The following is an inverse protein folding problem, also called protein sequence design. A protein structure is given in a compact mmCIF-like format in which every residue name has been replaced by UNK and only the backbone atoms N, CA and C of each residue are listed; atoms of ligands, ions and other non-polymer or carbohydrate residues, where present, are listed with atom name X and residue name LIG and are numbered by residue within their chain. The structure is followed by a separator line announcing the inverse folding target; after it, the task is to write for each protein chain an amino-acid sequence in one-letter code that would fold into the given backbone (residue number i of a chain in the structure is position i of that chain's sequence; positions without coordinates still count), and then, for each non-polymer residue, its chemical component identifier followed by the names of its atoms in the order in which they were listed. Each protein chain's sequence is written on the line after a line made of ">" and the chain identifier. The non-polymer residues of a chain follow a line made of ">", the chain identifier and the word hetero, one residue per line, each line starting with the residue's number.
data_IF_608818320117
#
_entry.id   IF_608818320117
#
_cell.length_a   1.000
_cell.length_b   1.000
_cell.length_c   1.000
_cell.angle_alpha   90.00
_cell.angle_beta   90.00
_cell.angle_gamma   90.00
#
_symmetry.space_group_name_H-M   'P 1'
#
loop_
_entity.id
_entity.type
_entity.pdbx_description
1 polymer ?
#
# COMPACT_ATOMS: atom_id res chain seq x y z
N UNK A 1 -12.45 25.71 -22.17
CA UNK A 1 -12.97 25.27 -20.49
C UNK A 1 -13.53 23.87 -20.53
N UNK A 2 -13.10 22.80 -20.28
CA UNK A 2 -13.84 21.60 -19.92
C UNK A 2 -14.45 21.53 -18.10
N UNK A 3 -15.78 21.21 -18.49
CA UNK A 3 -16.78 21.56 -17.64
C UNK A 3 -16.15 20.23 -16.43
N UNK A 4 -15.64 20.21 -15.52
CA UNK A 4 -15.55 18.82 -14.38
C UNK A 4 -16.68 18.71 -14.07
N UNK A 5 -17.16 17.72 -14.40
CA UNK A 5 -18.45 17.05 -13.92
C UNK A 5 -18.48 16.75 -12.63
N UNK A 6 -18.35 17.19 -11.62
CA UNK A 6 -19.28 16.92 -9.99
C UNK A 6 -19.92 15.49 -10.42
N UNK A 7 -19.39 14.57 -10.61
CA UNK A 7 -20.13 13.23 -10.46
C UNK A 7 -20.70 13.18 -8.90
N UNK A 8 -21.89 13.40 -8.81
CA UNK A 8 -22.52 13.30 -7.59
C UNK A 8 -22.54 11.93 -7.18
N UNK A 9 -21.67 11.18 -5.78
CA UNK A 9 -21.50 10.12 -5.54
C UNK A 9 -22.61 9.12 -5.18
N UNK A 10 -24.10 9.89 -5.23
CA UNK A 10 -25.21 9.31 -4.69
C UNK A 10 -25.70 8.44 -6.17
N UNK A 11 -25.36 9.52 -7.30
CA UNK A 11 -25.67 8.98 -9.12
C UNK A 11 -24.62 7.63 -9.68
N UNK A 12 -23.63 7.22 -8.43
CA UNK A 12 -23.22 6.14 -8.99
C UNK A 12 -24.04 4.85 -8.08
N UNK A 13 -24.55 3.91 -8.53
CA UNK A 13 -25.26 3.32 -7.95
C UNK A 13 -24.58 1.52 -7.91
N UNK A 14 -23.57 1.88 -8.07
CA UNK A 14 -22.25 0.73 -8.69
C UNK A 14 -21.02 1.21 -7.77
N UNK A 15 -20.89 2.38 -7.11
CA UNK A 15 -19.61 2.63 -6.55
C UNK A 15 -20.70 3.01 -4.54
N UNK A 16 -19.76 1.78 -3.89
CA UNK A 16 -19.87 1.81 -2.37
C UNK A 16 -18.71 2.59 -1.79
N UNK A 17 -19.31 3.68 -1.33
CA UNK A 17 -18.04 4.48 -0.46
C UNK A 17 -18.31 4.27 0.91
N UNK A 18 -17.16 3.79 1.69
CA UNK A 18 -16.88 3.71 3.24
C UNK A 18 -17.35 4.86 3.31
N UNK A 19 -17.78 5.14 5.16
CA UNK A 19 -18.79 6.12 5.91
C UNK A 19 -17.37 7.72 5.69
N UNK A 20 -15.91 8.03 5.64
CA UNK A 20 -15.26 8.50 5.49
C UNK A 20 -14.67 8.79 3.93
N UNK A 21 -15.09 7.67 3.42
CA UNK A 21 -14.08 7.72 2.21
C UNK A 21 -15.13 8.81 0.80
N UNK A 22 -14.24 9.61 0.62
CA UNK A 22 -14.80 10.70 -0.63
C UNK A 22 -13.76 11.07 -2.04
N UNK A 23 -15.10 11.00 -2.76
CA UNK A 23 -14.33 11.26 -4.57
C UNK A 23 -13.51 12.49 -4.27
N UNK A 24 -12.13 11.79 -4.99
CA UNK A 24 -11.30 13.22 -4.99
C UNK A 24 -11.54 13.28 -7.17
N UNK A 25 -11.57 12.72 -7.42
CA UNK A 25 -11.26 12.67 -9.27
C UNK A 25 -12.71 11.74 -9.43
N UNK A 26 -13.93 11.94 -10.59
CA UNK A 26 -14.31 11.10 -11.60
C UNK A 26 -14.13 11.72 -12.92
N UNK A 27 -14.42 10.62 -14.00
CA UNK A 27 -13.34 10.69 -14.90
C UNK A 27 -14.35 9.73 -15.69
N UNK A 28 -14.40 9.74 -17.47
CA UNK A 28 -14.73 9.14 -18.56
C UNK A 28 -13.52 8.98 -19.57
N UNK A 29 -13.40 8.22 -20.46
CA UNK A 29 -12.75 8.43 -21.75
C UNK A 29 -12.47 10.01 -22.28
N UNK A 30 -11.43 10.20 -22.68
CA UNK A 30 -11.96 11.42 -23.45
C UNK A 30 -12.37 11.11 -24.75
N UNK A 31 -12.91 12.69 -25.00
CA UNK A 31 -13.61 12.21 -26.55
C UNK A 31 -12.94 12.08 -27.62
N UNK A 32 -12.19 12.60 -27.74
CA UNK A 32 -10.91 12.55 -28.58
C UNK A 32 -9.99 10.86 -29.08
N UNK A 33 -10.32 9.98 -27.94
CA UNK A 33 -10.25 8.46 -27.93
C UNK A 33 -11.09 7.91 -29.15
N UNK A 34 -12.05 8.84 -29.61
CA UNK A 34 -12.29 7.62 -30.92
C UNK A 34 -11.80 8.55 -32.25
N UNK A 35 -11.00 9.46 -32.01
CA UNK A 35 -9.87 10.22 -33.12
C UNK A 35 -8.90 8.57 -33.83
N UNK A 36 -8.35 7.86 -33.60
CA UNK A 36 -7.74 6.30 -34.22
C UNK A 36 -8.73 5.83 -34.64
N UNK A 37 -9.69 5.30 -33.73
CA UNK A 37 -10.86 4.29 -34.45
C UNK A 37 -11.81 5.12 -35.59
N UNK A 38 -11.92 6.78 -35.94
CA UNK A 38 -12.73 7.14 -36.83
C UNK A 38 -11.22 7.54 -38.10
N UNK A 39 -9.98 7.67 -37.75
CA UNK A 39 -8.73 7.47 -38.19
C UNK A 39 -9.00 5.83 -39.42
N UNK A 40 -8.88 4.91 -38.55
CA UNK A 40 -8.67 3.36 -38.98
C UNK A 40 -10.48 3.11 -39.71
N UNK A 41 -11.69 2.90 -39.14
CA UNK A 41 -12.89 3.00 -39.13
C UNK A 41 -13.47 3.24 -40.77
N UNK A 42 -13.05 5.11 -40.99
CA UNK A 42 -13.54 5.02 -41.83
C UNK A 42 -13.17 5.03 -43.25
N UNK A 43 -12.05 4.85 -43.49
CA UNK A 43 -11.18 4.19 -44.62
C UNK A 43 -11.89 2.28 -44.76
N UNK A 44 -12.27 2.12 -43.60
CA UNK A 44 -12.10 0.29 -43.65
C UNK A 44 -13.53 -0.09 -43.72
N UNK A 45 -15.07 1.71 -43.77
CA UNK A 45 -15.99 1.53 -43.89
C UNK A 45 -17.08 0.87 -44.68
N UNK A 46 -16.00 1.10 -46.13
CA UNK A 46 -16.76 0.52 -47.16
C UNK A 46 -16.94 -1.30 -47.49
N UNK A 47 -16.40 -1.63 -46.30
CA UNK A 47 -16.54 -2.94 -46.14
C UNK A 47 -17.39 -3.18 -44.85
N UNK A 48 -18.17 -2.93 -44.50
CA UNK A 48 -18.72 -2.56 -43.00
C UNK A 48 -17.85 -2.76 -41.70
N UNK A 49 -16.84 -3.43 -41.83
CA UNK A 49 -15.52 -3.60 -40.46
C UNK A 49 -15.34 -2.33 -39.97
N UNK A 50 -15.37 -0.95 -40.68
CA UNK A 50 -14.95 0.14 -40.02
C UNK A 50 -15.99 0.29 -39.28
N UNK A 51 -17.06 0.49 -39.49
CA UNK A 51 -18.53 0.69 -38.79
C UNK A 51 -18.58 -0.18 -37.56
N UNK A 52 -18.19 -1.51 -37.73
CA UNK A 52 -18.05 -2.02 -36.10
C UNK A 52 -16.86 -1.32 -35.11
N UNK A 53 -15.56 -1.06 -36.23
CA UNK A 53 -14.55 -0.59 -34.92
C UNK A 53 -15.32 0.63 -34.55
N UNK A 54 -15.61 1.64 -35.29
CA UNK A 54 -16.53 2.85 -34.53
C UNK A 54 -17.32 2.74 -33.63
N UNK A 55 -18.45 1.80 -33.83
CA UNK A 55 -19.28 0.97 -32.81
C UNK A 55 -19.09 0.74 -31.60
N UNK A 56 -18.04 -0.19 -31.74
CA UNK A 56 -16.97 -0.86 -30.56
C UNK A 56 -15.78 0.38 -29.79
N UNK A 57 -15.65 1.41 -30.59
CA UNK A 57 -14.78 2.51 -30.03
C UNK A 57 -15.78 3.22 -28.89
N UNK A 58 -17.05 3.59 -29.67
CA UNK A 58 -17.96 4.12 -28.80
C UNK A 58 -18.48 3.48 -27.70
N UNK A 59 -19.17 2.68 -27.61
CA UNK A 59 -19.39 1.81 -26.63
C UNK A 59 -18.75 1.59 -25.31
N UNK A 60 -17.38 1.48 -25.98
CA UNK A 60 -16.19 1.21 -24.71
C UNK A 60 -16.27 2.40 -23.94
N UNK A 61 -16.24 3.91 -24.46
CA UNK A 61 -16.06 5.08 -24.04
C UNK A 61 -17.02 4.85 -23.40
N UNK A 62 -18.43 4.60 -23.81
CA UNK A 62 -19.58 5.02 -22.98
C UNK A 62 -19.72 4.14 -21.73
N UNK A 63 -19.28 3.25 -22.02
CA UNK A 63 -19.52 1.72 -20.70
C UNK A 63 -18.31 1.71 -19.60
N UNK A 64 -17.33 3.10 -19.75
CA UNK A 64 -16.10 2.88 -19.01
C UNK A 64 -15.78 4.10 -17.75
N UNK A 65 -15.67 3.85 -16.84
CA UNK A 65 -16.16 5.01 -15.93
C UNK A 65 -14.85 4.93 -14.64
N UNK A 66 -13.80 5.90 -14.97
CA UNK A 66 -12.64 5.87 -13.43
C UNK A 66 -12.89 6.49 -12.52
N UNK A 67 -12.85 5.84 -11.29
CA UNK A 67 -13.28 7.21 -10.01
C UNK A 67 -11.66 6.94 -9.06
N UNK A 68 -11.28 7.70 -8.63
CA UNK A 68 -10.38 7.96 -7.63
C UNK A 68 -10.86 8.58 -6.31
N UNK A 69 -10.56 7.71 -5.43
CA UNK A 69 -11.16 8.26 -3.74
C UNK A 69 -9.77 9.32 -2.79
N UNK A 70 -10.73 9.12 -1.91
CA UNK A 70 -9.14 9.22 -0.75
C UNK A 70 -8.13 7.67 -0.64
N UNK A 71 -8.92 6.56 -0.37
CA UNK A 71 -8.55 5.20 -0.24
C UNK A 71 -8.46 4.51 -1.10
N UNK A 72 -8.68 4.56 -2.45
CA UNK A 72 -9.03 3.66 -3.59
C UNK A 72 -9.41 4.28 -5.15
N UNK A 73 -8.94 3.51 -5.63
CA UNK A 73 -9.40 3.37 -7.19
C UNK A 73 -10.17 2.25 -7.96
N UNK A 74 -10.97 3.18 -8.32
CA UNK A 74 -12.00 2.45 -8.77
C UNK A 74 -12.31 2.35 -10.75
N UNK A 75 -12.75 1.04 -11.44
CA UNK A 75 -12.48 1.47 -12.30
C UNK A 75 -13.69 0.39 -12.79
N UNK A 76 -14.68 1.23 -14.14
CA UNK A 76 -16.31 0.05 -14.23
C UNK A 76 -15.72 -0.01 -15.74
N UNK A 77 -16.04 -0.85 -16.14
CA UNK A 77 -16.25 -1.18 -17.38
C UNK A 77 -16.94 -2.28 -18.16
N UNK A 78 -17.40 -2.48 -19.30
CA UNK A 78 -18.38 -3.46 -20.18
C UNK A 78 -19.42 -2.83 -20.61
N UNK A 79 -19.97 -3.56 -22.02
CA UNK A 79 -20.98 -3.38 -22.66
C UNK A 79 -21.85 -4.35 -22.47
N UNK A 80 -21.92 -5.31 -22.67
CA UNK A 80 -23.10 -6.39 -21.54
C UNK A 80 -23.06 -6.66 -20.25
N UNK A 81 -21.58 -6.97 -19.91
CA UNK A 81 -21.65 -7.56 -18.43
C UNK A 81 -21.37 -5.96 -17.33
N UNK A 82 -21.25 -6.09 -16.41
CA UNK A 82 -20.28 -4.82 -15.72
C UNK A 82 -19.37 -5.03 -14.72
N UNK A 83 -17.86 -4.82 -14.95
CA UNK A 83 -16.74 -5.84 -14.45
C UNK A 83 -16.21 -4.14 -13.66
N UNK A 84 -16.30 -4.48 -12.36
CA UNK A 84 -15.82 -3.39 -11.21
C UNK A 84 -14.77 -3.68 -10.85
N UNK A 85 -14.01 -2.94 -10.49
CA UNK A 85 -12.80 -3.46 -10.22
C UNK A 85 -12.11 -2.17 -8.35
N UNK A 86 -11.69 -2.30 -7.77
CA UNK A 86 -11.50 -1.69 -6.39
C UNK A 86 -9.85 -1.97 -6.21
N UNK A 87 -8.74 -1.19 -6.17
CA UNK A 87 -7.38 -1.14 -5.53
C UNK A 87 -7.24 -0.36 -4.38
N UNK A 88 -6.76 -0.87 -3.45
CA UNK A 88 -6.78 0.26 -2.45
C UNK A 88 -4.99 0.84 -2.51
N UNK A 89 -5.01 1.76 -2.00
CA UNK A 89 -3.78 2.79 -2.13
C UNK A 89 -2.78 2.34 -1.61
N UNK A 90 -2.89 1.77 -0.71
CA UNK A 90 -1.76 0.51 0.49
C UNK A 90 -1.19 -0.52 -0.21
N UNK A 91 -2.14 -0.93 -1.13
CA UNK A 91 -1.79 -2.08 -2.34
C UNK A 91 -0.89 -1.77 -3.55
N UNK A 92 -1.30 -0.06 -3.98
CA UNK A 92 -0.77 0.06 -4.87
C UNK A 92 1.41 0.58 -5.00
N UNK A 93 2.03 -0.22 -6.23
CA UNK A 93 3.04 -0.30 -5.88
C UNK A 93 3.94 0.45 -6.49
N UNK A 94 3.16 0.98 -8.11
CA UNK A 94 3.53 1.69 -9.29
C UNK A 94 2.98 1.84 -10.08
N UNK A 95 2.83 3.36 -10.55
CA UNK A 95 2.11 4.13 -11.81
C UNK A 95 2.94 4.49 -12.86
N UNK A 96 2.49 4.21 -13.65
CA UNK A 96 3.29 4.55 -14.99
C UNK A 96 2.52 5.74 -16.46
N UNK A 97 2.64 6.12 -17.08
CA UNK A 97 1.90 6.94 -17.85
C UNK A 97 2.33 6.98 -19.11
N UNK A 98 1.57 6.27 -20.21
CA UNK A 98 2.05 6.56 -21.26
C UNK A 98 1.22 7.54 -22.32
N UNK A 99 1.32 7.70 -23.75
CA UNK A 99 0.88 8.56 -24.51
C UNK A 99 1.14 8.37 -25.89
N UNK A 100 0.20 7.73 -26.75
CA UNK A 100 0.51 7.62 -28.30
C UNK A 100 0.42 8.85 -29.03
N UNK A 101 1.02 8.65 -30.52
CA UNK A 101 1.05 9.85 -31.20
C UNK A 101 -0.41 10.88 -31.03
N UNK A 102 -2.12 10.05 -31.14
CA UNK A 102 -2.73 11.08 -31.23
C UNK A 102 -2.81 11.53 -29.47
N UNK A 103 -2.90 10.61 -28.24
CA UNK A 103 -3.01 10.69 -27.06
C UNK A 103 -1.90 12.34 -26.68
N UNK A 104 -0.93 12.40 -27.46
CA UNK A 104 0.18 13.99 -27.31
C UNK A 104 -0.44 14.89 -27.69
N UNK A 105 -0.96 14.55 -29.33
CA UNK A 105 -1.49 15.87 -29.89
C UNK A 105 -2.78 16.23 -28.95
N UNK A 106 -3.57 15.55 -28.25
CA UNK A 106 -4.97 15.86 -27.78
C UNK A 106 -5.20 15.86 -26.28
N UNK A 107 -3.80 15.77 -26.18
CA UNK A 107 -3.67 15.64 -24.17
C UNK A 107 -4.42 14.53 -23.56
N UNK A 108 -4.06 13.60 -24.06
CA UNK A 108 -4.77 12.15 -23.18
C UNK A 108 -3.76 10.74 -23.17
N UNK A 109 -4.07 10.21 -22.30
CA UNK A 109 -3.20 8.71 -22.27
C UNK A 109 -3.86 7.91 -21.79
N UNK A 110 -2.86 6.62 -21.14
CA UNK A 110 -3.06 5.59 -20.54
C UNK A 110 -2.22 5.81 -19.34
N UNK A 111 -3.05 5.18 -18.17
CA UNK A 111 -2.27 5.41 -16.87
C UNK A 111 -2.42 3.67 -16.40
N UNK A 112 -1.03 2.98 -16.19
CA UNK A 112 -1.84 1.84 -15.57
C UNK A 112 -0.89 1.89 -14.64
N UNK A 113 -1.62 0.59 -14.01
CA UNK A 113 -1.16 0.69 -11.97
C UNK A 113 -1.21 -0.61 -11.75
N UNK A 114 0.22 -1.08 -10.87
CA UNK A 114 0.44 -2.20 -10.60
C UNK A 114 0.48 -2.26 -8.92
N UNK A 115 0.51 -3.58 -8.27
CA UNK A 115 -0.25 -3.90 -7.24
C UNK A 115 0.63 -4.82 -6.36
N UNK A 116 0.86 -4.77 -5.30
CA UNK A 116 1.92 -5.95 -4.50
C UNK A 116 0.69 -7.22 -4.66
N UNK A 117 1.56 -8.35 -5.32
CA UNK A 117 1.06 -9.96 -5.31
C UNK A 117 0.81 -10.02 -6.72
N UNK A 118 0.33 -8.21 -7.96
CA UNK A 118 0.27 -8.59 -9.02
C UNK A 118 1.12 -9.06 -10.45
N UNK A 119 0.93 -9.55 -11.24
CA UNK A 119 2.35 -10.58 -12.33
C UNK A 119 2.16 -9.35 -13.43
N UNK A 120 1.83 -7.99 -13.07
CA UNK A 120 1.96 -6.61 -14.13
C UNK A 120 0.94 -5.80 -13.77
N UNK A 121 0.37 -5.05 -14.71
CA UNK A 121 -0.67 -3.87 -14.83
C UNK A 121 -2.03 -4.24 -14.33
N UNK A 122 -2.27 -4.13 -13.07
CA UNK A 122 -3.96 -4.80 -12.24
C UNK A 122 -4.94 -3.76 -12.96
N UNK A 123 -4.57 -2.22 -13.17
CA UNK A 123 -5.83 -1.48 -13.47
C UNK A 123 -4.91 -0.84 -14.20
N UNK A 124 -5.93 -0.25 -15.65
CA UNK A 124 -5.62 1.08 -16.60
C UNK A 124 -6.75 2.00 -16.50
N UNK A 125 -5.77 3.22 -16.49
CA UNK A 125 -7.06 4.19 -16.90
C UNK A 125 -6.98 4.51 -18.14
N UNK A 126 -7.58 4.50 -19.13
CA UNK A 126 -7.05 4.47 -21.09
C UNK A 126 -8.19 5.96 -21.28
N UNK A 127 -7.53 6.63 -21.63
CA UNK A 127 -8.10 8.17 -22.47
C UNK A 127 -8.34 8.70 -21.31
N UNK A 128 -7.65 8.96 -20.53
CA UNK A 128 -7.67 9.50 -19.29
C UNK A 128 -7.49 10.88 -19.96
N UNK A 129 -7.97 12.18 -19.41
CA UNK A 129 -7.26 13.31 -20.08
C UNK A 129 -5.89 14.03 -18.92
N UNK A 130 -5.54 14.55 -19.29
CA UNK A 130 -4.04 14.65 -18.54
C UNK A 130 -3.56 13.58 -18.31
N UNK A 131 -3.06 12.50 -18.47
CA UNK A 131 -2.13 11.43 -17.57
C UNK A 131 -1.41 11.64 -16.61
N UNK A 132 -0.47 12.92 -16.93
CA UNK A 132 0.39 13.04 -15.81
C UNK A 132 -0.06 14.00 -14.84
N UNK A 133 -1.19 14.27 -14.68
CA UNK A 133 -1.78 15.12 -13.45
C UNK A 133 -2.52 13.66 -12.78
N UNK A 134 -3.13 12.91 -13.25
CA UNK A 134 -3.83 12.02 -12.99
C UNK A 134 -2.58 11.17 -12.07
N UNK A 135 -1.77 10.24 -12.67
CA UNK A 135 -0.65 9.89 -12.06
C UNK A 135 0.18 10.59 -10.98
N UNK A 136 0.05 11.67 -11.08
CA UNK A 136 0.70 12.50 -9.74
C UNK A 136 -0.37 12.57 -8.61
N UNK A 137 -1.64 13.04 -8.94
CA UNK A 137 -2.70 12.70 -7.71
C UNK A 137 -2.47 11.36 -7.24
N UNK A 138 -2.68 10.06 -8.30
CA UNK A 138 -2.37 8.60 -7.75
C UNK A 138 -1.45 8.71 -6.50
N UNK A 139 -0.13 9.23 -7.00
CA UNK A 139 1.15 8.72 -6.49
C UNK A 139 1.41 9.96 -4.84
N UNK A 140 0.61 10.86 -4.95
CA UNK A 140 0.17 11.58 -3.67
C UNK A 140 -0.76 11.05 -2.78
N UNK A 141 -1.58 10.45 -3.20
CA UNK A 141 -2.71 9.51 -2.75
C UNK A 141 -1.88 8.12 -2.34
N UNK A 142 -1.44 7.41 -3.13
CA UNK A 142 -0.30 6.21 -2.31
C UNK A 142 0.63 6.78 -1.06
N UNK A 143 1.29 7.93 -1.59
CA UNK A 143 1.95 8.58 -0.09
C UNK A 143 1.02 8.53 1.23
N UNK A 144 0.55 9.44 0.84
CA UNK A 144 -0.64 10.12 2.35
C UNK A 144 -1.15 8.88 2.86
N UNK A 145 -1.82 7.85 1.42
CA UNK A 145 -2.16 6.34 2.59
C UNK A 145 -0.80 5.78 3.25
N UNK A 146 -0.01 5.57 3.19
CA UNK A 146 1.14 4.85 3.18
C UNK A 146 1.86 5.74 4.32
N UNK A 147 2.12 6.98 4.73
CA UNK A 147 1.95 7.90 6.17
C UNK A 147 1.02 7.86 7.02
N UNK A 148 -0.15 7.55 6.55
CA UNK A 148 -1.26 7.13 7.77
C UNK A 148 -1.22 6.10 8.49
N UNK A 149 -1.14 5.15 7.76
CA UNK A 149 -0.60 3.42 8.50
C UNK A 149 0.56 3.75 9.18
N UNK A 150 1.75 3.94 8.32
CA UNK A 150 2.88 4.50 9.63
C UNK A 150 2.86 5.42 10.74
N UNK A 151 1.80 6.29 10.49
CA UNK A 151 1.32 7.16 12.08
C UNK A 151 0.65 5.84 12.77
N UNK A 152 -0.21 5.01 12.36
CA UNK A 152 -1.01 4.20 13.21
C UNK A 152 -0.46 3.38 13.34
N UNK A 153 0.67 2.90 12.98
CA UNK A 153 1.69 1.71 13.67
C UNK A 153 2.41 2.23 14.75
N UNK A 154 2.91 3.51 14.46
CA UNK A 154 3.84 4.12 15.65
C UNK A 154 3.05 4.84 16.61
N UNK A 155 1.71 4.94 16.52
CA UNK A 155 0.70 5.20 18.19
C UNK A 155 0.39 3.64 18.79
N UNK A 156 0.32 2.81 17.93
CA UNK A 156 -0.16 1.24 18.29
C UNK A 156 1.00 0.82 18.79
N UNK A 157 2.29 1.18 18.43
CA UNK A 157 3.69 0.94 18.93
C UNK A 157 3.82 1.47 20.17
N UNK A 158 3.68 2.80 20.29
CA UNK A 158 3.69 3.70 21.58
C UNK A 158 3.10 3.02 22.71
N UNK A 159 1.88 2.93 22.52
CA UNK A 159 0.75 2.39 23.19
C UNK A 159 1.16 1.16 24.39
N UNK A 160 1.26 0.12 23.26
CA UNK A 160 1.61 -1.06 23.75
C UNK A 160 3.42 -0.59 24.55
N UNK A 161 4.31 -0.06 23.86
CA UNK A 161 5.48 -0.10 25.04
C UNK A 161 5.12 0.98 26.13
N UNK A 162 4.38 1.55 26.04
CA UNK A 162 4.12 2.29 27.72
C UNK A 162 2.67 0.89 28.89
N UNK A 163 2.33 0.41 27.91
CA UNK A 163 1.77 -0.88 29.05
C UNK A 163 2.89 -2.04 29.45
N UNK A 164 3.59 -2.38 28.86
CA UNK A 164 4.72 -3.10 29.01
C UNK A 164 5.43 -2.09 30.34
N UNK A 165 6.03 -1.23 29.96
CA UNK A 165 6.83 -0.01 30.82
C UNK A 165 6.20 -0.30 32.01
N UNK A 166 4.74 0.17 31.92
CA UNK A 166 4.24 -0.02 33.62
C UNK A 166 4.14 -1.04 34.06
N UNK A 167 3.93 -2.39 33.60
CA UNK A 167 3.67 -3.59 33.94
C UNK A 167 5.46 -3.87 34.40
N UNK A 168 6.50 -3.73 34.39
CA UNK A 168 7.68 -3.79 34.30
C UNK A 168 7.98 -2.97 35.57
N UNK A 169 7.30 -1.50 35.75
CA UNK A 169 7.79 -0.87 36.82
C UNK A 169 6.98 -1.34 38.10
N UNK A 170 5.77 -2.20 37.79
CA UNK A 170 4.44 -3.10 38.67
C UNK A 170 5.68 -4.13 39.53
N UNK A 171 6.02 -4.80 38.62
CA UNK A 171 6.98 -5.89 38.99
C UNK A 171 8.31 -5.88 39.73
N UNK A 172 8.62 -4.29 39.18
CA UNK A 172 10.13 -3.99 40.51
C UNK A 172 9.40 -3.74 41.37
N UNK A 173 8.72 -2.96 41.69
CA UNK A 173 7.80 -2.99 43.16
C UNK A 173 7.43 -3.84 43.98
N UNK A 174 6.90 -4.82 43.24
CA UNK A 174 6.22 -5.96 44.01
C UNK A 174 7.60 -6.90 44.37
N UNK A 175 8.76 -6.91 43.74
CA UNK A 175 10.16 -7.82 43.83
C UNK A 175 10.66 -6.61 45.29
N UNK A 176 10.62 -5.33 45.43
CA UNK A 176 11.25 -4.79 46.24
C UNK A 176 10.81 -4.66 47.76
N UNK A 177 9.42 -4.85 47.89
CA UNK A 177 8.47 -5.12 48.28
C UNK A 177 9.22 -6.82 49.54
N UNK A 178 9.40 -7.45 48.76
CA UNK A 178 9.59 -8.63 48.81
C UNK A 178 10.87 -8.82 49.36
N UNK A 179 12.16 -8.22 48.80
CA UNK A 179 13.41 -7.99 49.46
C UNK A 179 13.65 -7.10 51.30
N UNK A 180 12.68 -6.02 50.97
CA UNK A 180 12.10 -5.77 52.39
C UNK A 180 12.09 -6.34 53.70
N UNK A 181 11.28 -7.49 53.41
CA UNK A 181 10.53 -8.26 54.37
C UNK A 181 11.68 -9.54 54.92
N UNK A 182 12.76 -9.47 53.76
CA UNK A 182 13.90 -10.74 53.90
C UNK A 182 14.69 -9.90 54.57
N UNK A 183 15.23 -8.76 54.50
CA UNK A 183 16.48 -8.16 55.34
C UNK A 183 16.21 -7.85 56.85
N UNK A 184 15.01 -7.34 57.80
CA UNK A 184 14.58 -7.64 58.69
C UNK A 184 14.55 -8.84 59.71
N UNK A 185 14.60 -9.98 59.09
CA UNK A 185 14.99 -11.41 59.74
C UNK A 185 16.27 -11.90 60.22
N UNK A 186 17.35 -11.10 59.55
CA UNK A 186 18.95 -11.48 59.73
C UNK A 186 19.22 -10.28 60.88
N UNK A 187 19.09 -9.99 61.88
CA UNK A 187 20.12 -9.47 62.95
C UNK A 187 19.96 -9.99 64.79
N UNK A 188 19.86 -11.64 64.33
CA UNK A 188 20.25 -11.98 65.43
C UNK A 188 21.23 -13.57 65.74
N UNK A 189 22.97 -13.41 66.16
CA UNK A 189 23.08 -14.40 66.81
C UNK A 189 23.77 -15.26 65.81
N UNK A 190 25.50 -15.24 65.11
CA UNK A 190 26.19 -15.89 66.52
C UNK A 190 27.76 -15.78 65.58
N UNK A 191 28.55 -15.30 66.70
CA UNK A 191 30.23 -15.72 66.18
C UNK A 191 30.62 -16.89 66.82
N UNK A 192 30.88 -18.31 66.26
CA UNK A 192 31.51 -19.51 66.34
C UNK A 192 32.24 -20.65 65.38
N UNK A 193 33.61 -20.15 65.52
CA UNK A 193 34.51 -21.01 65.14
C UNK A 193 34.00 -22.34 64.32
N UNK A 194 35.10 -22.23 63.27
CA UNK A 194 35.33 -23.44 62.86
C UNK A 194 36.33 -24.33 61.53
N UNK A 195 38.00 -24.29 62.12
CA UNK A 195 38.80 -24.67 60.48
C UNK A 195 38.51 -25.20 59.99
N UNK A 196 38.73 -25.40 58.67
CA UNK A 196 38.89 -26.37 57.80
C UNK A 196 40.08 -26.16 56.49
N UNK A 197 41.29 -26.30 56.14
CA UNK A 197 41.81 -26.59 55.51
C UNK A 197 41.51 -27.06 54.51
N UNK A 198 41.81 -27.09 53.27
CA UNK A 198 41.71 -27.68 52.16
C UNK A 198 42.59 -27.43 50.76
N UNK A 199 44.21 -27.44 50.49
CA UNK A 199 44.45 -27.00 49.64
C UNK A 199 44.73 -26.90 48.37
N UNK A 200 45.22 -25.85 47.74
CA UNK A 200 45.89 -25.34 46.81
C UNK A 200 45.78 -26.59 45.45
N UNK A 201 45.35 -26.74 44.66
CA UNK A 201 45.94 -27.41 43.19
C UNK A 201 45.73 -26.34 41.95
N UNK A 202 47.16 -26.25 41.70
CA UNK A 202 47.11 -25.63 39.94
C UNK A 202 46.89 -26.92 39.19
N UNK A 203 46.47 -26.04 38.49
CA UNK A 203 46.02 -27.60 36.92
C UNK A 203 46.26 -26.26 35.87
N UNK A 204 46.96 -25.75 35.12
CA UNK A 204 47.51 -25.36 34.03
C UNK A 204 46.32 -25.53 32.47
N UNK A 205 46.49 -24.93 31.91
CA UNK A 205 46.11 -25.11 30.41
C UNK A 205 44.85 -24.63 29.78
N UNK A 206 45.26 -24.24 28.40
CA UNK A 206 44.68 -24.54 27.25
C UNK A 206 43.60 -23.09 26.73
N UNK A 207 43.48 -21.96 25.93
CA UNK A 207 43.06 -21.37 24.96
C UNK A 207 44.08 -22.16 23.89
N UNK A 208 43.60 -21.75 22.39
CA UNK A 208 42.28 -21.54 21.99
C UNK A 208 41.87 -23.15 20.68
N UNK A 209 40.81 -22.67 20.56
CA UNK A 209 40.22 -24.04 18.85
C UNK A 209 39.42 -23.12 17.59
N UNK A 210 40.30 -22.47 16.76
CA UNK A 210 40.16 -22.59 15.46
C UNK A 210 38.43 -22.34 15.24
N UNK A 211 38.38 -20.87 14.56
CA UNK A 211 37.51 -20.74 13.55
C UNK A 211 37.31 -21.67 11.92
N UNK A 212 36.55 -22.03 11.56
CA UNK A 212 36.32 -22.22 10.31
C UNK A 212 35.03 -22.13 9.74
N UNK A 213 35.28 -21.82 8.52
CA UNK A 213 34.05 -22.38 7.75
C UNK A 213 34.22 -21.29 6.34
N UNK A 214 34.87 -20.94 5.25
CA UNK A 214 34.66 -20.02 4.25
C UNK A 214 33.97 -20.99 3.17
N UNK A 215 32.84 -20.63 2.42
CA UNK A 215 32.49 -21.05 1.47
C UNK A 215 31.51 -20.28 0.58
N UNK A 216 32.54 -19.64 -0.26
CA UNK A 216 32.22 -19.24 -1.58
C UNK A 216 31.88 -20.12 -2.42
N UNK A 217 30.44 -20.55 -2.78
CA UNK A 217 30.26 -21.23 -4.49
C UNK A 217 29.53 -20.19 -5.28
N UNK A 218 30.28 -20.09 -6.24
CA UNK A 218 29.54 -19.55 -7.69
C UNK A 218 27.73 -19.38 -8.11
#
# INVERSE_FOLDING_TARGET
>A
MAEHGTLDPETLDWLTLDADESVVWAGKPHESSLIPALVVGVPLSLVLVGLLVIAGAYLNRENTQYVVTTDALYRKSGVLSRDVQRIDFGKVQNTSYSQGFFGSRFGYGTVDVSTAGGSGVEMRFQSVPDPRAVQERINERVKAARGERAGEDEETAADVLDDVRDELRAIRRALEARDGDVSDGEHEGDTSGGDADVSEADGDGMAPTSADADGTER
#
